data_IF_319839099141
#
_entry.id   IF_319839099141
#
_cell.length_a   1.000
_cell.length_b   1.000
_cell.length_c   1.000
_cell.angle_alpha   90.00
_cell.angle_beta   90.00
_cell.angle_gamma   90.00
#
_symmetry.space_group_name_H-M   'P 1'
#
loop_
_entity.id
_entity.type
_entity.pdbx_description
1 polymer ?
#
# COMPACT_ATOMS: atom_id res chain seq x y z
N UNK A 1 1.50 -6.99 13.15
CA UNK A 1 2.12 -5.83 12.19
C UNK A 1 1.79 -4.60 12.93
N UNK A 2 2.61 -3.83 12.40
CA UNK A 2 3.18 -2.67 12.82
C UNK A 2 2.35 -1.59 11.42
N UNK A 3 1.59 -0.72 11.45
CA UNK A 3 1.00 0.02 10.55
C UNK A 3 1.27 1.35 11.03
N UNK A 4 2.02 2.37 9.99
CA UNK A 4 1.91 3.81 10.20
C UNK A 4 1.73 4.73 8.66
N UNK A 5 0.79 4.86 8.19
CA UNK A 5 0.35 4.72 6.58
C UNK A 5 0.89 6.49 6.41
N UNK A 6 1.62 6.65 5.38
CA UNK A 6 2.36 7.51 5.47
C UNK A 6 1.38 8.77 4.27
N UNK A 7 0.10 8.25 3.76
CA UNK A 7 -0.83 8.84 2.92
C UNK A 7 -0.85 9.39 1.46
N UNK A 8 0.44 10.01 1.77
CA UNK A 8 0.87 11.11 0.21
C UNK A 8 2.42 11.23 0.18
N UNK A 9 2.01 12.28 -0.67
CA UNK A 9 3.47 12.49 -1.23
C UNK A 9 3.87 14.01 -0.65
N UNK A 10 5.09 14.32 -0.57
CA UNK A 10 5.63 15.50 0.69
C UNK A 10 4.65 16.39 -0.06
N UNK A 11 5.17 16.92 -1.08
CA UNK A 11 4.29 18.47 -1.10
C UNK A 11 3.26 18.55 -1.14
N UNK A 12 2.57 17.47 -0.67
CA UNK A 12 0.83 17.68 -0.91
C UNK A 12 0.40 16.98 1.04
N UNK A 13 1.57 16.39 1.75
CA UNK A 13 0.99 16.17 2.71
C UNK A 13 0.94 17.04 4.00
N UNK A 14 1.74 17.90 4.22
CA UNK A 14 1.41 19.24 5.14
C UNK A 14 0.61 19.91 4.77
N UNK A 15 -0.13 19.87 3.35
CA UNK A 15 -1.88 20.22 3.43
C UNK A 15 -3.03 19.53 4.28
N UNK A 16 -2.55 18.70 3.66
CA UNK A 16 -3.56 16.78 4.13
C UNK A 16 -3.39 16.74 5.43
N UNK A 17 -1.91 16.74 6.42
CA UNK A 17 -1.76 16.04 7.37
C UNK A 17 -0.79 17.12 8.53
N UNK A 18 -1.36 18.33 8.88
CA UNK A 18 -0.75 19.58 9.15
C UNK A 18 -0.29 19.34 10.34
N UNK A 19 -0.70 18.13 11.03
CA UNK A 19 -0.07 17.87 12.49
C UNK A 19 1.08 16.46 12.37
N UNK A 20 1.36 16.19 11.23
CA UNK A 20 2.61 15.49 10.95
C UNK A 20 3.55 15.61 10.30
N UNK A 21 4.69 15.62 9.79
CA UNK A 21 5.16 15.97 8.79
C UNK A 21 6.24 14.11 8.28
N UNK A 22 6.25 14.48 6.79
CA UNK A 22 6.42 13.29 5.83
C UNK A 22 7.62 12.51 6.66
N UNK A 23 9.18 13.08 6.88
CA UNK A 23 9.80 12.48 7.41
C UNK A 23 9.89 11.80 8.80
N UNK A 24 8.84 12.39 9.86
CA UNK A 24 8.37 11.59 11.21
C UNK A 24 7.85 10.03 10.92
N UNK A 25 6.52 10.47 10.02
CA UNK A 25 6.08 9.50 9.21
C UNK A 25 6.80 7.93 8.99
N UNK A 26 8.32 8.52 7.92
CA UNK A 26 9.09 7.58 7.38
C UNK A 26 9.80 6.77 9.17
N UNK A 27 10.54 7.77 9.58
CA UNK A 27 11.29 7.41 10.82
C UNK A 27 10.49 6.54 11.98
N UNK A 28 9.30 6.55 11.98
CA UNK A 28 7.90 5.57 12.75
C UNK A 28 8.19 4.20 12.11
N UNK A 29 8.48 4.13 11.01
CA UNK A 29 8.49 2.85 10.27
C UNK A 29 9.51 2.27 10.39
N UNK A 30 10.79 2.93 10.29
CA UNK A 30 12.41 2.61 10.66
C UNK A 30 12.23 2.23 12.46
N UNK A 31 11.62 2.68 13.03
CA UNK A 31 11.57 1.89 14.46
C UNK A 31 11.10 1.41 14.91
N UNK A 32 10.08 1.11 13.79
CA UNK A 32 9.27 -0.77 14.02
C UNK A 32 9.60 -1.39 13.64
N UNK A 33 10.84 -0.84 12.82
CA UNK A 33 11.79 -2.15 11.61
C UNK A 33 12.82 -2.83 13.14
N UNK A 34 13.36 -1.36 13.31
CA UNK A 34 14.35 -1.61 14.49
C UNK A 34 13.93 -2.90 15.61
N UNK A 35 12.60 -2.26 16.22
CA UNK A 35 12.19 -2.90 17.27
C UNK A 35 11.27 -4.24 16.51
N UNK A 36 12.09 -5.09 15.22
CA UNK A 36 11.84 -6.54 14.48
C UNK A 36 10.41 -6.89 14.26
N UNK A 37 9.52 -5.58 14.50
CA UNK A 37 8.22 -5.50 13.90
C UNK A 37 7.99 -5.64 12.24
N UNK A 38 6.71 -6.17 11.37
CA UNK A 38 6.83 -6.25 10.36
C UNK A 38 5.80 -5.40 10.09
N UNK A 39 6.47 -4.37 9.15
CA UNK A 39 5.65 -3.02 9.30
C UNK A 39 4.72 -2.66 7.79
N UNK A 40 3.89 -1.91 7.38
CA UNK A 40 3.42 -1.49 6.74
C UNK A 40 2.96 -0.40 6.66
N UNK A 41 2.81 -0.05 6.00
CA UNK A 41 2.58 1.55 5.23
C UNK A 41 1.20 1.41 4.01
N UNK A 42 0.54 2.69 3.77
CA UNK A 42 -0.40 3.03 2.72
C UNK A 42 -0.37 4.38 2.13
N UNK A 43 -0.43 4.64 0.74
CA UNK A 43 -0.36 5.42 -0.17
C UNK A 43 -1.68 5.78 -0.95
N UNK A 44 -2.51 6.77 -0.60
CA UNK A 44 -4.06 7.21 -1.46
C UNK A 44 -3.48 7.94 -2.36
N UNK A 45 -4.18 7.83 -3.92
CA UNK A 45 -3.85 8.40 -5.47
C UNK A 45 -4.54 8.81 -5.37
N UNK A 46 -4.95 10.19 -6.16
CA UNK A 46 -6.22 11.11 -6.76
C UNK A 46 -5.92 11.99 -6.35
N UNK A 47 -5.56 12.23 -5.56
CA UNK A 47 -5.08 13.90 -4.29
C UNK A 47 -4.34 14.74 -5.01
N UNK A 48 -3.59 14.74 -6.30
CA UNK A 48 -2.91 15.75 -7.50
C UNK A 48 -0.98 15.36 -7.30
N UNK A 49 -0.83 14.30 -6.59
CA UNK A 49 0.11 13.78 -6.85
C UNK A 49 0.95 13.63 -8.37
N UNK A 50 1.98 13.59 -8.69
CA UNK A 50 2.30 13.10 -9.82
C UNK A 50 2.89 11.80 -9.99
N UNK A 51 3.29 11.05 -11.04
CA UNK A 51 3.92 9.97 -10.89
C UNK A 51 5.31 9.94 -10.49
N UNK A 52 6.14 10.89 -10.58
CA UNK A 52 7.70 11.08 -10.05
C UNK A 52 7.36 11.26 -8.12
N UNK A 53 6.37 11.75 -8.43
CA UNK A 53 6.35 11.73 -6.39
C UNK A 53 5.68 10.91 -5.62
N UNK A 54 4.78 9.54 -6.64
CA UNK A 54 4.38 8.22 -6.49
C UNK A 54 5.81 7.51 -5.91
N UNK A 55 6.78 7.46 -7.14
CA UNK A 55 7.82 6.30 -7.26
C UNK A 55 8.80 7.14 -6.01
N UNK A 56 8.78 8.28 -5.92
CA UNK A 56 9.80 8.67 -4.59
C UNK A 56 8.83 8.31 -3.67
N UNK A 57 7.90 8.63 -3.16
CA UNK A 57 7.42 7.75 -2.16
C UNK A 57 7.52 6.36 -2.05
N UNK A 58 7.26 5.84 -2.92
CA UNK A 58 7.67 4.02 -2.31
C UNK A 58 8.68 3.78 -2.36
N UNK A 59 9.98 4.16 -3.10
CA UNK A 59 11.15 4.24 -2.55
C UNK A 59 11.48 5.07 -1.08
N UNK A 60 11.22 6.09 -0.94
CA UNK A 60 11.15 6.12 0.68
C UNK A 60 10.97 5.48 1.57
N UNK A 61 9.32 5.10 1.39
CA UNK A 61 8.89 3.72 2.25
C UNK A 61 9.68 2.68 2.59
N UNK A 62 10.14 1.80 1.04
CA UNK A 62 10.88 0.84 0.93
C UNK A 62 12.49 1.29 1.84
N UNK A 63 12.91 2.48 1.22
CA UNK A 63 14.09 2.69 2.12
C UNK A 63 13.85 2.86 4.22
N UNK A 64 12.76 3.67 4.03
CA UNK A 64 12.20 3.47 5.47
C UNK A 64 11.82 1.89 6.55
N UNK A 65 12.19 1.24 5.41
CA UNK A 65 11.81 -0.48 5.99
C UNK A 65 10.58 -1.17 5.66
N UNK A 66 9.79 -0.47 5.26
CA UNK A 66 8.16 -1.08 4.65
C UNK A 66 8.39 -2.34 4.05
N UNK A 67 7.71 -3.36 5.07
CA UNK A 67 7.59 -4.70 4.51
C UNK A 67 6.19 -4.56 3.72
N UNK A 68 5.55 -3.92 4.07
CA UNK A 68 4.04 -3.93 3.32
C UNK A 68 3.37 -2.91 2.99
N UNK A 69 3.37 -2.63 1.59
CA UNK A 69 2.33 -1.45 0.99
C UNK A 69 1.37 -1.76 0.43
N UNK A 70 0.23 -0.73 1.06
CA UNK A 70 -1.38 -0.83 0.08
C UNK A 70 -1.27 0.41 -0.96
N UNK A 71 -1.41 0.22 -1.82
CA UNK A 71 -1.72 1.75 -2.95
C UNK A 71 -3.39 1.77 -3.34
N UNK A 72 -4.21 3.03 -3.06
CA UNK A 72 -5.54 3.21 -2.49
C UNK A 72 -5.76 3.99 -3.81
N UNK A 73 -7.38 4.41 -4.34
CA UNK A 73 -8.27 5.19 -4.64
C UNK A 73 -8.77 6.49 -3.41
N UNK A 74 -7.78 7.38 -3.72
CA UNK A 74 -8.99 8.77 -2.67
C UNK A 74 -10.52 8.69 -3.37
N UNK A 75 -11.26 8.59 -1.68
CA UNK A 75 -12.33 9.00 -1.87
C UNK A 75 -12.90 9.80 -1.27
N UNK A 76 -13.16 10.97 -1.44
CA UNK A 76 -13.58 12.20 -1.28
C UNK A 76 -14.87 11.79 0.16
N UNK A 77 -14.64 12.21 1.69
CA UNK A 77 -15.87 11.94 2.01
C UNK A 77 -17.01 12.92 2.29
N UNK A 78 -16.49 14.27 2.29
CA UNK A 78 -17.62 14.91 2.02
C UNK A 78 -17.18 15.97 1.08
N UNK A 79 -18.15 17.34 0.64
CA UNK A 79 -17.66 18.24 -0.08
C UNK A 79 -16.46 19.62 1.23
N UNK A 80 -16.71 19.27 1.99
CA UNK A 80 -15.72 20.26 2.79
C UNK A 80 -14.02 19.37 2.81
N UNK A 81 -13.80 18.10 2.08
CA UNK A 81 -12.66 17.57 2.49
C UNK A 81 -11.89 17.66 1.32
N UNK A 82 -10.81 17.45 1.19
CA UNK A 82 -9.43 17.82 0.15
C UNK A 82 -10.51 17.09 -1.63
N UNK A 83 -10.78 18.23 -2.70
CA UNK A 83 -11.06 17.55 -3.97
C UNK A 83 -10.46 16.66 -4.38
N UNK A 84 -11.19 15.46 -5.12
CA UNK A 84 -10.58 14.45 -5.87
C UNK A 84 -9.85 14.96 -7.46
N UNK A 85 -8.87 15.05 -7.37
CA UNK A 85 -7.59 15.23 -8.53
C UNK A 85 -8.24 14.33 -9.83
N UNK A 86 -8.20 13.44 -9.36
CA UNK A 86 -8.17 12.50 -10.43
C UNK A 86 -8.38 10.84 -10.27
N UNK A 87 -9.43 10.18 -10.92
CA UNK A 87 -9.97 9.20 -10.57
C UNK A 87 -8.81 7.89 -11.65
N UNK A 88 -7.72 7.41 -10.80
CA UNK A 88 -6.62 6.70 -11.04
C UNK A 88 -6.95 5.33 -11.69
N UNK A 89 -6.47 4.92 -12.67
CA UNK A 89 -6.80 3.63 -13.83
C UNK A 89 -6.52 2.86 -13.31
N UNK A 90 -7.13 1.12 -13.09
CA UNK A 90 -6.64 0.37 -13.14
C UNK A 90 -5.44 -0.08 -13.21
N UNK A 91 -5.09 -0.01 -14.19
CA UNK A 91 -3.57 0.06 -14.93
C UNK A 91 -2.57 0.35 -14.34
N UNK A 92 -2.59 1.21 -13.49
CA UNK A 92 -1.77 2.28 -13.02
C UNK A 92 -1.54 1.71 -11.96
N UNK A 93 -3.10 1.31 -10.85
CA UNK A 93 -2.71 0.49 -9.68
C UNK A 93 -1.97 -0.87 -10.01
N UNK A 94 -2.00 -1.54 -11.08
CA UNK A 94 -0.88 -2.47 -11.77
C UNK A 94 0.20 -2.25 -11.63
N UNK A 95 0.36 -1.23 -12.22
CA UNK A 95 1.89 -0.82 -12.36
C UNK A 95 2.73 -0.36 -11.44
N UNK A 96 1.76 0.67 -10.38
CA UNK A 96 2.41 0.25 -8.79
C UNK A 96 3.02 -0.40 -7.75
N UNK A 97 1.86 -1.75 -8.17
CA UNK A 97 2.11 -3.14 -7.78
C UNK A 97 3.44 -3.61 -8.38
N UNK A 98 3.35 -3.64 -9.56
CA UNK A 98 4.57 -4.39 -9.98
C UNK A 98 5.89 -3.52 -9.56
N UNK A 99 5.94 -2.01 -9.43
CA UNK A 99 6.82 -1.54 -8.88
C UNK A 99 7.69 -1.29 -7.68
N UNK A 100 6.72 -1.71 -6.89
CA UNK A 100 6.73 -1.74 -5.45
C UNK A 100 7.21 -3.13 -5.58
N UNK A 101 6.79 -4.26 -6.04
CA UNK A 101 7.54 -5.96 -6.19
C UNK A 101 8.70 -5.51 -6.34
N UNK A 102 9.26 -4.85 -7.54
CA UNK A 102 10.22 -4.65 -8.22
C UNK A 102 11.23 -4.18 -7.14
N UNK A 103 11.14 -3.40 -6.35
CA UNK A 103 11.99 -2.65 -5.16
C UNK A 103 12.26 -3.78 -4.17
N UNK A 104 11.86 -4.87 -4.11
CA UNK A 104 11.80 -6.00 -3.19
C UNK A 104 10.36 -5.82 -1.96
N UNK A 105 9.15 -5.03 -1.90
CA UNK A 105 8.19 -4.97 -0.62
C UNK A 105 8.16 -6.45 -0.71
N UNK A 106 7.71 -6.50 0.35
CA UNK A 106 7.08 -8.37 1.07
C UNK A 106 5.81 -8.30 0.50
N UNK A 107 5.01 -7.59 0.83
CA UNK A 107 3.22 -7.78 0.15
C UNK A 107 3.16 -6.38 -0.28
N UNK A 108 2.73 -6.18 -1.69
CA UNK A 108 1.69 -5.26 -1.84
C UNK A 108 0.42 -6.02 -2.45
N UNK A 109 -0.38 -4.36 -2.32
CA UNK A 109 -1.58 -4.45 -2.54
C UNK A 109 -2.67 -2.99 -3.24
N UNK A 110 -2.56 -3.09 -4.48
CA UNK A 110 -2.72 -1.68 -5.16
C UNK A 110 -4.25 -2.39 -5.50
N UNK A 111 -5.23 -1.16 -5.51
CA UNK A 111 -6.65 -0.87 -6.19
C UNK A 111 -7.31 0.27 -5.71
N UNK A 112 -8.77 0.63 -5.95
CA UNK A 112 -9.80 1.55 -6.22
C UNK A 112 -10.24 1.22 -4.69
N UNK A 113 -10.54 0.06 -4.59
CA UNK A 113 -10.97 -0.57 -3.19
C UNK A 113 -10.42 -0.89 -1.97
N UNK A 114 -9.13 -1.03 -2.53
CA UNK A 114 -7.82 -1.24 -1.37
C UNK A 114 -7.89 -0.49 -0.29
N UNK A 115 -8.11 -0.79 0.87
CA UNK A 115 -8.07 -0.16 2.05
C UNK A 115 -6.24 -1.18 3.22
N UNK A 116 -6.15 -0.05 3.66
CA UNK A 116 -5.31 -0.73 4.97
C UNK A 116 -5.22 -1.82 5.65
N UNK A 117 -6.80 -1.88 5.76
CA UNK A 117 -6.97 -3.43 6.43
C UNK A 117 -7.58 -4.51 5.48
N UNK A 118 -7.49 -4.23 4.42
CA UNK A 118 -8.00 -4.88 3.44
C UNK A 118 -6.76 -6.43 2.88
N UNK A 119 -7.27 -7.20 3.45
CA UNK A 119 -6.55 -9.09 3.36
C UNK A 119 -5.29 -8.65 4.39
N UNK A 120 -5.22 -8.00 5.34
CA UNK A 120 -4.27 -7.79 6.49
C UNK A 120 -3.87 -8.98 6.32
N UNK A 121 -4.05 -9.86 6.73
CA UNK A 121 -3.77 -11.24 7.33
C UNK A 121 -2.96 -12.35 6.41
N UNK A 122 -2.91 -11.81 5.36
CA UNK A 122 -2.24 -12.40 4.02
C UNK A 122 -1.20 -11.72 3.23
N UNK A 123 -1.31 -10.51 3.19
CA UNK A 123 -0.05 -9.86 3.29
C UNK A 123 0.74 -9.90 4.39
N UNK A 124 0.19 -10.04 5.75
CA UNK A 124 1.37 -10.05 7.03
C UNK A 124 2.17 -11.42 6.18
N UNK A 125 1.31 -12.81 6.31
CA UNK A 125 1.78 -14.05 6.16
C UNK A 125 2.76 -14.55 4.75
N UNK A 126 2.62 -13.22 4.11
CA UNK A 126 2.94 -13.34 3.02
C UNK A 126 4.72 -12.77 3.30
N UNK A 127 4.61 -11.79 4.36
CA UNK A 127 5.97 -10.37 4.57
C UNK A 127 6.49 -11.59 5.61
N UNK A 128 5.88 -12.62 6.55
CA UNK A 128 6.80 -13.69 7.09
C UNK A 128 7.36 -14.29 6.52
N UNK A 129 6.70 -15.13 5.59
CA UNK A 129 7.45 -16.10 4.65
C UNK A 129 8.47 -15.65 4.10
N UNK A 130 8.32 -14.36 3.51
CA UNK A 130 9.22 -13.98 2.89
C UNK A 130 10.83 -13.53 3.95
N UNK A 131 10.41 -13.23 4.61
CA UNK A 131 11.35 -12.95 5.64
C UNK A 131 11.74 -13.85 6.72
N UNK A 132 12.20 -14.96 6.23
CA UNK A 132 12.19 -16.29 6.62
C UNK A 132 11.89 -16.65 8.30
N UNK A 133 10.31 -15.60 8.39
CA UNK A 133 10.12 -15.92 10.01
C UNK A 133 9.09 -17.09 9.95
N UNK A 134 8.55 -17.69 11.01
CA UNK A 134 7.66 -18.97 11.28
C UNK A 134 6.29 -18.04 11.76
N UNK A 135 5.17 -18.62 10.99
CA UNK A 135 4.06 -18.13 10.92
C UNK A 135 3.65 -19.21 12.28
N UNK A 136 2.94 -18.54 13.60
CA UNK A 136 2.77 -19.34 14.50
C UNK A 136 1.30 -20.78 14.77
N UNK A 137 1.29 -21.57 14.84
CA UNK A 137 0.20 -22.67 14.33
C UNK A 137 -0.88 -21.82 14.73
N UNK A 138 -1.48 -21.45 15.23
CA UNK A 138 -2.74 -20.79 15.46
C UNK A 138 -3.69 -19.41 14.37
N UNK A 139 -2.62 -19.11 13.54
CA UNK A 139 -2.32 -18.32 12.59
C UNK A 139 -2.08 -19.20 11.43
N UNK A 140 -1.75 -20.42 11.58
CA UNK A 140 -1.29 -21.25 9.62
C UNK A 140 -2.42 -20.64 8.64
N UNK A 141 -3.33 -20.58 8.91
CA UNK A 141 -4.73 -20.60 8.45
C UNK A 141 -4.27 -19.59 7.38
N UNK A 142 -3.70 -18.26 8.11
CA UNK A 142 -3.39 -17.10 7.13
C UNK A 142 -2.20 -17.08 5.45
N UNK A 143 -1.21 -18.43 5.87
CA UNK A 143 -0.45 -18.69 4.97
C UNK A 143 -0.97 -19.63 3.90
N UNK A 144 -2.12 -20.39 4.34
CA UNK A 144 -2.53 -21.91 3.43
C UNK A 144 -3.89 -21.54 1.73
N UNK A 145 -4.32 -20.34 2.09
CA UNK A 145 -4.98 -20.24 1.61
C UNK A 145 -4.32 -20.01 -0.01
N UNK A 146 -4.22 -20.77 -1.26
CA UNK A 146 -3.65 -21.15 -2.66
C UNK A 146 -4.25 -19.91 -3.03
N UNK A 147 -4.26 -18.59 -3.30
CA UNK A 147 -4.09 -17.85 -3.95
C UNK A 147 -3.26 -16.57 -3.32
N UNK A 148 -2.66 -16.16 -4.51
CA UNK A 148 -2.09 -14.66 -4.05
C UNK A 148 -2.92 -13.77 -3.83
N UNK A 149 -2.51 -13.26 -3.02
CA UNK A 149 -3.67 -12.08 -3.01
C UNK A 149 -3.77 -11.56 -4.08
N UNK A 150 -5.02 -11.99 -4.39
CA UNK A 150 -5.11 -11.52 -5.93
C UNK A 150 -5.11 -9.85 -5.78
N UNK A 151 -4.62 -9.21 -6.90
CA UNK A 151 -4.45 -7.88 -7.13
C UNK A 151 -5.78 -7.20 -7.49
N UNK A 152 -6.36 -6.57 -6.67
CA UNK A 152 -7.97 -6.27 -7.17
C UNK A 152 -8.17 -5.41 -8.45
N UNK A 153 -7.00 -4.67 -9.07
CA UNK A 153 -6.58 -4.25 -10.11
C UNK A 153 -6.97 -5.32 -11.33
N UNK A 154 -6.15 -6.20 -11.26
CA UNK A 154 -5.84 -7.02 -12.27
C UNK A 154 -7.59 -7.59 -12.32
N UNK A 155 -7.74 -7.74 -11.04
CA UNK A 155 -9.55 -8.53 -11.72
C UNK A 155 -10.24 -7.65 -12.27
N UNK A 156 -10.41 -6.41 -12.04
CA UNK A 156 -11.22 -5.88 -12.45
C UNK A 156 -10.80 -5.57 -13.92
N UNK A 157 -9.47 -5.76 -14.41
CA UNK A 157 -8.88 -5.73 -15.85
C UNK A 157 -9.54 -7.27 -16.35
N UNK A 158 -9.44 -7.84 -15.99
CA UNK A 158 -9.93 -9.31 -16.27
C UNK A 158 -11.21 -9.38 -16.30
N UNK A 159 -12.22 -8.57 -15.58
CA UNK A 159 -13.85 -8.94 -16.04
C UNK A 159 -13.89 -7.79 -16.95
N UNK A 160 -13.17 -6.35 -17.29
CA UNK A 160 -13.52 -5.75 -18.19
C UNK A 160 -13.43 -6.02 -19.32
N UNK A 161 -12.58 -6.91 -20.05
CA UNK A 161 -12.19 -7.81 -21.12
C UNK A 161 -13.33 -8.39 -21.22
N UNK A 162 -13.73 -9.09 -20.42
CA UNK A 162 -15.21 -9.93 -20.93
C UNK A 162 -16.55 -9.39 -20.90
N UNK A 163 -17.00 -8.34 -20.41
CA UNK A 163 -18.02 -7.69 -20.63
C UNK A 163 -18.06 -6.65 -22.08
N UNK A 164 -16.86 -7.01 -22.43
CA UNK A 164 -17.01 -6.03 -24.23
C UNK A 164 -17.02 -6.75 -25.79
N UNK A 165 -17.13 -8.51 -25.34
CA UNK A 165 -16.62 -9.33 -25.75
C UNK A 165 -18.42 -9.77 -26.67
#
# INVERSE_FOLDING_TARGET
VFAHNLETVPRIFKRLRPAFTYEKSLRVLTMAREADLVTKSNLILGMGEQEAEIAQAIEDLYAAGCDILTITQYLRPSPRHHPIDRWVKPEEFVHWSGYAEGLGFKGVMAGPLVRSSYRAGRLWASAMTKSGRGIPPHLAHLGEAGEPARQEAATLLAGGAKAGA
#
